data_IF_272457204937
#
_entry.id   IF_272457204937
#
_cell.length_a   1.000
_cell.length_b   1.000
_cell.length_c   1.000
_cell.angle_alpha   90.00
_cell.angle_beta   90.00
_cell.angle_gamma   90.00
#
_symmetry.space_group_name_H-M   'P 1'
#
loop_
_entity.id
_entity.type
_entity.pdbx_description
1 polymer ?
#
# COMPACT_ATOMS: atom_id res chain seq x y z
N UNK A 1 1.47 -12.81 7.37
CA UNK A 1 1.43 -11.39 8.39
C UNK A 1 2.21 -10.94 6.89
N UNK A 2 1.88 -9.63 7.39
CA UNK A 2 2.54 -8.22 6.04
C UNK A 2 3.48 -7.83 6.65
N UNK A 3 4.04 -7.95 8.22
CA UNK A 3 5.62 -7.77 8.44
C UNK A 3 6.46 -9.06 8.28
N UNK A 4 5.70 -10.34 8.31
CA UNK A 4 6.73 -11.36 8.38
C UNK A 4 6.92 -11.70 6.12
N UNK A 5 6.09 -11.05 5.49
CA UNK A 5 6.07 -11.03 3.84
C UNK A 5 7.40 -9.78 3.45
N UNK A 6 7.32 -8.52 4.09
CA UNK A 6 7.93 -7.44 4.31
C UNK A 6 9.13 -7.07 4.92
N UNK A 7 9.75 -7.54 5.99
CA UNK A 7 10.69 -7.31 7.03
C UNK A 7 11.60 -8.49 6.25
N UNK A 8 12.74 -8.43 7.40
CA UNK A 8 14.07 -9.30 7.28
C UNK A 8 14.04 -9.37 8.72
N UNK A 9 14.50 -10.84 8.95
CA UNK A 9 14.74 -11.59 10.19
C UNK A 9 13.46 -11.52 11.09
N UNK A 10 12.35 -11.17 10.98
CA UNK A 10 10.98 -11.25 11.24
C UNK A 10 10.91 -12.13 12.65
N UNK A 11 11.41 -11.95 13.82
CA UNK A 11 10.89 -12.44 15.06
C UNK A 11 9.69 -12.14 15.80
N UNK A 12 8.52 -13.36 16.10
CA UNK A 12 7.73 -12.94 16.92
C UNK A 12 7.46 -13.66 18.14
N UNK A 13 6.95 -12.85 19.14
CA UNK A 13 7.09 -13.37 20.59
C UNK A 13 5.63 -14.07 20.28
N UNK A 14 5.42 -14.63 21.78
CA UNK A 14 4.25 -15.36 22.08
C UNK A 14 2.70 -14.82 22.06
N UNK A 15 2.75 -13.45 22.00
CA UNK A 15 1.56 -13.02 21.23
C UNK A 15 1.49 -12.65 20.11
N UNK A 16 2.18 -13.30 19.15
CA UNK A 16 2.01 -12.84 17.74
C UNK A 16 2.67 -11.29 17.19
N UNK A 17 3.20 -10.79 18.62
CA UNK A 17 4.06 -9.40 18.24
C UNK A 17 5.31 -9.05 17.45
N UNK A 18 5.53 -8.83 16.46
CA UNK A 18 6.97 -8.76 15.71
C UNK A 18 7.96 -7.75 17.10
N UNK A 19 9.03 -8.48 17.01
CA UNK A 19 10.05 -7.94 18.37
C UNK A 19 10.96 -7.89 18.03
N UNK A 20 11.39 -8.30 16.47
CA UNK A 20 12.89 -8.12 15.60
C UNK A 20 12.66 -7.75 14.51
N UNK A 21 13.00 -6.37 14.07
CA UNK A 21 12.89 -6.54 12.57
C UNK A 21 13.79 -5.18 12.24
N UNK A 22 14.22 -5.95 10.56
CA UNK A 22 14.51 -4.72 10.11
C UNK A 22 13.45 -4.23 8.94
N UNK A 23 12.43 -3.20 8.68
CA UNK A 23 11.55 -2.67 7.76
C UNK A 23 11.52 -1.85 7.30
N UNK A 24 12.31 -2.31 5.54
CA UNK A 24 12.25 -1.24 4.93
C UNK A 24 11.23 -0.35 3.80
N UNK A 25 10.74 0.75 4.54
CA UNK A 25 9.48 1.31 3.80
C UNK A 25 10.30 1.61 2.22
N UNK A 26 9.24 0.86 1.27
CA UNK A 26 9.36 1.30 0.29
C UNK A 26 8.95 2.93 -0.88
N UNK A 27 8.12 3.48 0.16
CA UNK A 27 7.75 4.86 0.02
C UNK A 27 9.10 5.85 -0.17
N UNK A 28 9.94 5.85 0.74
CA UNK A 28 10.67 6.75 1.03
C UNK A 28 12.21 5.75 1.60
N UNK A 29 12.24 4.40 1.22
CA UNK A 29 13.60 4.17 1.53
C UNK A 29 14.38 3.59 3.22
N UNK A 30 13.55 4.20 3.58
CA UNK A 30 13.76 4.40 5.16
C UNK A 30 13.71 2.91 5.95
N UNK A 31 14.58 2.63 6.77
CA UNK A 31 14.55 1.79 7.73
C UNK A 31 14.22 1.78 8.85
N UNK A 32 13.80 0.97 9.73
CA UNK A 32 13.19 0.96 10.82
C UNK A 32 13.38 -0.71 11.70
N UNK A 33 13.21 -0.47 13.13
CA UNK A 33 13.67 -1.47 13.93
C UNK A 33 12.39 -1.75 14.81
N UNK A 34 11.58 -0.93 15.34
CA UNK A 34 10.57 -0.71 16.17
C UNK A 34 9.43 -0.58 14.95
N UNK A 35 8.47 -1.88 15.69
CA UNK A 35 7.33 -1.54 15.10
C UNK A 35 6.35 -0.32 14.79
N UNK A 36 6.17 0.66 15.71
CA UNK A 36 5.67 1.34 15.63
C UNK A 36 6.20 2.19 14.65
N UNK A 37 7.31 2.22 13.92
CA UNK A 37 7.92 3.54 13.20
C UNK A 37 7.02 3.18 12.00
N UNK A 38 6.26 2.06 11.56
CA UNK A 38 5.96 1.40 10.66
C UNK A 38 4.44 1.25 10.58
N UNK A 39 4.04 1.36 9.77
CA UNK A 39 2.65 1.26 9.42
C UNK A 39 1.96 -0.11 8.42
N UNK A 40 1.34 -0.48 8.26
CA UNK A 40 0.38 -1.37 7.10
C UNK A 40 -0.43 -0.49 6.30
N UNK A 41 -0.14 0.29 5.48
CA UNK A 41 -0.84 0.76 4.44
C UNK A 41 -1.83 0.12 3.15
N UNK A 42 -2.45 0.55 3.18
CA UNK A 42 -3.68 0.03 2.03
C UNK A 42 -2.89 0.90 0.81
N UNK A 43 -2.33 0.41 -0.33
CA UNK A 43 -2.05 0.50 -1.54
C UNK A 43 -2.79 1.44 -2.03
N UNK A 44 -4.40 0.99 -2.50
CA UNK A 44 -5.35 1.42 -2.66
C UNK A 44 -6.07 2.36 -1.14
N UNK A 45 -6.10 2.94 -1.07
CA UNK A 45 -6.74 3.28 0.85
C UNK A 45 -8.43 3.39 0.74
N UNK A 46 -8.48 2.70 1.84
CA UNK A 46 -10.46 1.93 1.79
C UNK A 46 -11.73 3.44 1.24
N UNK A 47 -11.33 4.45 1.76
CA UNK A 47 -12.18 5.69 1.37
C UNK A 47 -11.53 5.80 -0.48
N UNK A 48 -10.58 5.76 -0.75
CA UNK A 48 -10.55 6.16 -2.24
C UNK A 48 -11.33 5.00 -2.93
N UNK A 49 -10.91 3.36 -2.55
CA UNK A 49 -11.85 2.48 -2.92
C UNK A 49 -13.21 2.43 -2.91
N UNK A 50 -14.00 2.97 -1.54
CA UNK A 50 -15.40 3.11 -1.54
C UNK A 50 -16.06 4.22 -2.65
N UNK A 51 -15.02 5.43 -2.68
CA UNK A 51 -15.69 6.17 -3.67
C UNK A 51 -15.63 5.41 -5.44
N UNK A 52 -14.27 4.70 -5.62
CA UNK A 52 -14.19 4.02 -6.78
C UNK A 52 -15.24 2.59 -6.98
N UNK A 53 -16.18 2.77 -6.06
CA UNK A 53 -17.31 1.62 -6.24
C UNK A 53 -17.47 0.48 -4.78
N UNK A 54 -16.09 0.37 -4.06
CA UNK A 54 -16.55 -0.22 -2.99
C UNK A 54 -17.90 -0.15 -1.66
N UNK A 55 -18.05 0.59 -1.90
CA UNK A 55 -20.08 1.12 -1.51
C UNK A 55 -20.81 0.48 -1.49
N UNK A 56 -20.90 -0.45 -2.54
CA UNK A 56 -21.63 -1.18 -3.31
C UNK A 56 -21.52 -2.96 -2.92
N UNK A 57 -20.24 -2.82 -2.23
CA UNK A 57 -20.17 -4.34 -1.85
C UNK A 57 -20.40 -4.61 -0.64
N UNK A 58 -20.90 -5.87 -0.30
CA UNK A 58 -21.21 -6.46 0.99
C UNK A 58 -20.23 -6.20 1.64
N UNK A 59 -20.03 -6.04 2.98
CA UNK A 59 -19.45 -6.02 4.52
C UNK A 59 -18.98 -6.73 4.19
N UNK A 60 -18.67 -8.27 3.82
CA UNK A 60 -17.89 -9.42 3.55
C UNK A 60 -16.98 -9.14 3.03
N UNK A 61 -16.93 -8.29 1.74
CA UNK A 61 -16.30 -8.47 0.57
C UNK A 61 -14.99 -7.35 0.60
N UNK A 62 -15.68 -5.92 1.20
CA UNK A 62 -14.96 -4.81 2.19
C UNK A 62 -13.75 -5.40 2.63
N UNK A 63 -14.45 -6.15 4.13
CA UNK A 63 -13.04 -6.84 4.99
C UNK A 63 -12.33 -8.07 3.97
N UNK A 64 -12.54 -8.84 3.25
CA UNK A 64 -11.63 -9.33 2.65
C UNK A 64 -10.76 -8.22 1.99
N UNK A 65 -11.21 -7.39 1.02
CA UNK A 65 -10.39 -6.63 0.39
C UNK A 65 -9.30 -5.64 1.24
N UNK A 66 -10.02 -5.18 2.44
CA UNK A 66 -9.12 -4.58 3.23
C UNK A 66 -7.81 -5.87 4.31
N UNK A 67 -8.44 -6.99 4.61
CA UNK A 67 -7.48 -7.67 5.08
C UNK A 67 -6.75 -8.80 4.07
N UNK A 68 -6.67 -8.19 2.26
CA UNK A 68 -5.70 -9.44 1.33
C UNK A 68 -4.28 -9.19 1.72
N UNK A 69 -3.78 -10.58 1.59
CA UNK A 69 -2.48 -10.78 1.67
C UNK A 69 -2.06 -11.37 0.38
N UNK A 70 -2.93 -11.85 -0.66
CA UNK A 70 -2.28 -12.61 -1.62
C UNK A 70 -1.95 -11.51 -2.94
N UNK A 71 -2.63 -10.53 -2.93
CA UNK A 71 -2.44 -9.56 -4.13
C UNK A 71 -1.24 -8.24 -3.13
N UNK A 72 -1.53 -6.49 -4.32
CA UNK A 72 -0.81 -6.42 -3.30
C UNK A 72 -1.36 -4.79 -3.00
N UNK A 73 -2.34 -5.22 -1.69
CA UNK A 73 -3.34 -4.66 -1.27
C UNK A 73 -2.61 -3.98 -0.32
N UNK A 74 -1.84 -4.88 0.62
CA UNK A 74 -1.25 -4.18 2.22
C UNK A 74 0.33 -4.01 1.55
N UNK A 75 1.23 -2.92 2.40
CA UNK A 75 2.37 -2.84 2.30
C UNK A 75 2.82 -2.36 3.77
N UNK A 76 3.95 -2.40 4.15
CA UNK A 76 4.94 -2.28 5.35
C UNK A 76 5.27 -1.04 4.74
N UNK A 77 4.83 0.19 5.26
CA UNK A 77 5.35 1.57 4.99
C UNK A 77 5.62 2.47 6.52
N UNK A 78 6.67 3.52 5.89
CA UNK A 78 7.37 4.57 7.29
C UNK A 78 5.95 5.30 7.47
N UNK A 79 5.39 5.12 8.85
CA UNK A 79 4.42 5.53 9.39
C UNK A 79 3.96 7.18 9.15
N UNK A 80 4.88 7.84 9.27
CA UNK A 80 4.61 8.98 8.72
C UNK A 80 4.40 9.93 7.56
N UNK A 81 5.24 9.03 6.57
CA UNK A 81 4.85 9.15 5.04
C UNK A 81 3.95 8.02 4.80
N UNK A 82 3.12 7.52 5.40
CA UNK A 82 1.79 6.92 4.95
C UNK A 82 0.71 8.07 5.71
N UNK A 83 0.89 8.61 6.68
CA UNK A 83 0.18 9.95 7.20
C UNK A 83 0.09 10.95 6.52
N UNK A 84 1.17 11.04 5.38
CA UNK A 84 0.79 12.22 4.13
C UNK A 84 0.07 11.68 3.10
N UNK A 85 0.27 10.56 3.07
CA UNK A 85 -0.84 9.62 1.65
C UNK A 85 -2.09 10.13 2.25
N UNK A 86 -2.62 9.52 3.70
CA UNK A 86 -3.57 9.22 3.78
C UNK A 86 -4.97 8.57 3.19
N UNK A 87 -5.96 9.38 2.63
CA UNK A 87 -6.79 8.51 1.56
C UNK A 87 -7.14 9.42 -0.22
N UNK A 88 -5.64 9.77 -0.29
CA UNK A 88 -5.48 10.43 -1.41
C UNK A 88 -4.80 9.79 -2.81
N UNK A 89 -6.06 9.84 -3.74
CA UNK A 89 -5.68 8.91 -5.06
C UNK A 89 -4.49 9.14 -5.43
N UNK A 90 -3.52 8.13 -6.73
CA UNK A 90 -2.30 8.31 -7.18
C UNK A 90 -2.15 9.99 -7.67
N UNK A 91 -3.43 10.71 -8.13
CA UNK A 91 -2.81 12.11 -9.12
C UNK A 91 -2.82 12.80 -8.22
N UNK A 92 -2.80 13.30 -7.09
CA UNK A 92 -2.57 13.90 -5.37
C UNK A 92 -1.07 13.43 -4.90
N UNK A 93 -1.03 12.29 -4.89
CA UNK A 93 0.55 11.70 -3.62
C UNK A 93 1.12 10.65 -4.18
N UNK A 94 2.16 11.15 -4.67
CA UNK A 94 3.03 9.91 -5.21
C UNK A 94 4.12 9.34 -3.78
N UNK A 95 4.51 8.60 -3.73
CA UNK A 95 5.59 8.04 -3.18
C UNK A 95 6.75 9.27 -3.30
N UNK A 96 7.67 9.58 -1.62
CA UNK A 96 8.68 10.60 -2.04
C UNK A 96 9.75 9.69 -3.07
N UNK A 97 10.46 8.24 -3.10
CA UNK A 97 11.21 7.45 -3.66
C UNK A 97 10.50 7.35 -4.98
N UNK A 98 11.52 8.19 -5.57
CA UNK A 98 11.01 8.36 -7.33
C UNK A 98 11.57 7.08 -7.99
N UNK A 99 12.29 5.71 -7.01
CA UNK A 99 13.00 4.39 -7.83
C UNK A 99 11.66 3.22 -6.99
N UNK A 100 10.17 3.93 -6.83
CA UNK A 100 9.23 3.02 -6.26
C UNK A 100 8.50 3.40 -7.38
N UNK A 101 8.04 4.46 -7.85
CA UNK A 101 7.19 4.71 -8.22
C UNK A 101 6.31 3.89 -9.97
N UNK A 102 7.48 3.10 -10.53
CA UNK A 102 7.03 2.11 -11.30
C UNK A 102 6.28 1.19 -10.67
N UNK A 103 7.01 0.77 -9.64
CA UNK A 103 6.18 -0.47 -8.66
C UNK A 103 5.03 -0.10 -7.96
N UNK A 104 4.83 1.09 -7.56
CA UNK A 104 3.52 1.93 -6.90
C UNK A 104 2.15 1.64 -7.56
N UNK A 105 2.67 2.26 -8.85
CA UNK A 105 1.83 2.76 -10.08
C UNK A 105 1.50 0.79 -10.60
N UNK A 106 2.26 0.38 -11.20
CA UNK A 106 1.41 -1.16 -11.39
C UNK A 106 0.82 -1.99 -10.50
N UNK A 107 1.38 -1.57 -8.82
CA UNK A 107 0.55 -2.31 -7.84
C UNK A 107 -0.61 -1.58 -7.75
N UNK A 108 -1.38 -0.20 -7.92
CA UNK A 108 -2.74 0.11 -7.68
C UNK A 108 -3.58 -0.23 -8.71
N UNK A 109 -2.75 -0.27 -10.11
CA UNK A 109 -3.50 -0.48 -11.07
C UNK A 109 -3.99 -2.30 -11.26
N UNK A 110 -2.91 -3.21 -10.38
CA UNK A 110 -3.58 -4.11 -10.23
C UNK A 110 -4.53 -4.45 -9.45
N UNK A 111 -4.40 -3.63 -7.96
CA UNK A 111 -4.89 -3.62 -7.29
C UNK A 111 -6.33 -3.14 -7.94
N UNK A 112 -6.63 -2.17 -8.42
CA UNK A 112 -8.33 -1.66 -8.96
C UNK A 112 -8.68 -2.85 -9.94
N UNK A 113 -7.98 -3.42 -10.28
CA UNK A 113 -8.14 -4.67 -11.79
C UNK A 113 -8.74 -5.28 -11.08
N UNK A 114 -8.35 -6.21 -9.79
CA UNK A 114 -8.05 -7.30 -9.43
C UNK A 114 -9.71 -7.38 -8.51
N UNK A 115 -10.19 -5.90 -7.94
CA UNK A 115 -11.16 -5.68 -7.25
C UNK A 115 -12.36 -5.32 -7.97
N UNK A 116 -12.05 -4.43 -9.02
CA UNK A 116 -12.76 -3.90 -9.54
C UNK A 116 -13.18 -3.08 -9.85
N UNK A 117 -12.10 -2.07 -9.23
CA UNK A 117 -12.56 -0.58 -8.70
C UNK A 117 -12.67 0.58 -10.09
N UNK A 118 -12.68 1.56 -10.16
CA UNK A 118 -12.87 2.25 -11.20
C UNK A 118 -11.49 3.42 -10.90
N UNK A 119 -11.43 3.34 -12.44
CA UNK A 119 -9.80 4.20 -12.57
C UNK A 119 -10.07 5.63 -13.06
N UNK A 120 -9.73 7.03 -12.66
CA UNK A 120 -10.45 7.90 -12.75
C UNK A 120 -9.38 8.27 -14.00
N UNK A 121 -9.59 9.80 -14.36
CA UNK A 121 -8.72 10.15 -15.83
C UNK A 121 -7.46 10.28 -15.14
N UNK A 122 -7.47 11.40 -14.02
CA UNK A 122 -6.44 11.88 -13.50
C UNK A 122 -5.57 11.10 -13.01
N UNK A 123 -6.11 9.74 -12.69
CA UNK A 123 -5.06 9.33 -11.37
C UNK A 123 -4.34 8.23 -13.19
N UNK A 124 -5.38 7.85 -13.97
CA UNK A 124 -4.55 7.49 -14.91
C UNK A 124 -3.04 8.16 -15.62
N UNK A 125 -3.51 9.31 -15.57
CA UNK A 125 -2.22 10.02 -16.17
C UNK A 125 -1.21 10.19 -15.19
N UNK A 126 -1.31 10.31 -14.14
CA UNK A 126 -0.17 10.49 -13.22
C UNK A 126 0.45 9.30 -13.01
N UNK A 127 -0.18 7.94 -13.25
CA UNK A 127 0.01 6.65 -13.02
C UNK A 127 1.29 6.53 -14.54
N UNK A 128 0.33 7.00 -15.90
CA UNK A 128 1.43 6.92 -16.66
C UNK A 128 2.83 7.18 -16.40
N UNK A 129 2.75 8.76 -16.00
CA UNK A 129 4.00 9.30 -15.82
C UNK A 129 4.82 8.80 -14.66
N UNK A 130 4.40 7.65 -13.54
CA UNK A 130 4.98 6.39 -13.07
C UNK A 130 5.76 5.71 -13.69
N UNK A 131 4.96 5.13 -14.74
CA UNK A 131 4.83 3.96 -15.23
C UNK A 131 6.44 4.34 -16.11
N UNK A 132 6.12 5.56 -16.51
CA UNK A 132 7.49 5.91 -17.59
C UNK A 132 9.03 5.64 -16.84
N UNK A 133 8.95 5.41 -16.03
CA UNK A 133 10.18 5.38 -14.70
C UNK A 133 10.60 3.61 -14.98
N UNK A 134 9.76 3.01 -15.22
CA UNK A 134 10.15 1.57 -15.49
C UNK A 134 11.30 1.32 -16.65
N UNK A 135 12.35 0.48 -15.62
CA UNK A 135 13.83 0.22 -16.30
C UNK A 135 13.39 -1.35 -16.71
#
# INVERSE_FOLDING_TARGET
MVLKRDGENVATNASCAAVSDTLRSPYDGGEWTRASDVDIDHMVALAEAWRSGAHAWLPSKRRQFANSLTDSQLWAVTDSVNQTKGDKESSVWKPPLVSFWCIYARSWISVKYDWRLTQQASEKSAQQAMLDTCT
#
